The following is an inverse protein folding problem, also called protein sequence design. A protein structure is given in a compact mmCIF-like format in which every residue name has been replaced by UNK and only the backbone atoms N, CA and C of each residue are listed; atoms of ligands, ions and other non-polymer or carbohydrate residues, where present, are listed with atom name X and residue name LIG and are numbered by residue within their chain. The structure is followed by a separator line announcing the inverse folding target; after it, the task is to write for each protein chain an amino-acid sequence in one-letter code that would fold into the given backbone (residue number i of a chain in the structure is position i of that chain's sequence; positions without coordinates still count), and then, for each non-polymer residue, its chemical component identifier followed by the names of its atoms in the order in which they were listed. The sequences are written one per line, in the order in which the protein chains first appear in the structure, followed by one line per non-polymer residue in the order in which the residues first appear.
data_IF_462821605454
#
_entry.id   IF_462821605454
#
_cell.length_a   1.000
_cell.length_b   1.000
_cell.length_c   1.000
_cell.angle_alpha   90.00
_cell.angle_beta   90.00
_cell.angle_gamma   90.00
#
_symmetry.space_group_name_H-M   'P 1'
#
loop_
_entity.id
_entity.type
_entity.pdbx_description
1 polymer ?
#
# COMPACT_ATOMS: atom_id res chain seq x y z
N UNK A 1 6.95 -8.39 16.52
CA UNK A 1 6.61 -7.39 16.41
C UNK A 1 5.24 -6.99 15.57
N UNK A 2 4.37 -6.42 16.29
CA UNK A 2 2.83 -5.71 15.86
C UNK A 2 3.28 -4.56 14.68
N UNK A 3 3.04 -4.87 13.20
CA UNK A 3 3.06 -4.21 12.49
C UNK A 3 1.78 -2.84 12.21
N UNK A 4 1.10 -3.15 12.53
CA UNK A 4 -0.35 -2.59 12.30
C UNK A 4 -1.31 -2.19 13.28
N UNK A 5 -2.03 -1.00 13.38
CA UNK A 5 -3.15 -0.40 14.09
C UNK A 5 -2.51 0.03 15.68
N UNK A 6 -2.76 1.47 15.68
CA UNK A 6 -2.73 2.69 16.60
C UNK A 6 -2.15 3.97 16.27
N UNK A 7 -2.36 5.01 16.75
CA UNK A 7 -2.05 6.12 16.38
C UNK A 7 -0.28 6.86 16.28
N UNK A 8 -0.33 6.71 15.46
CA UNK A 8 1.29 7.45 15.54
C UNK A 8 1.52 8.84 15.95
N UNK A 9 2.55 8.55 17.18
CA UNK A 9 2.60 10.49 17.74
C UNK A 9 2.80 11.39 16.67
N UNK A 10 2.13 11.94 16.41
CA UNK A 10 2.25 13.31 15.22
C UNK A 10 1.47 14.27 15.14
N UNK A 11 2.10 15.47 15.25
CA UNK A 11 0.32 16.61 15.15
C UNK A 11 -0.17 16.53 13.22
N UNK A 12 -1.22 16.59 13.90
CA UNK A 12 -2.14 16.77 13.34
C UNK A 12 -2.33 18.25 12.53
N UNK A 13 -2.12 18.68 11.59
CA UNK A 13 -2.51 20.31 10.95
C UNK A 13 -3.73 20.08 10.24
N UNK A 14 -5.18 20.82 10.64
CA UNK A 14 -6.21 20.27 9.56
C UNK A 14 -6.42 22.31 9.26
N UNK A 15 -6.13 22.13 8.08
CA UNK A 15 -5.96 23.52 7.05
C UNK A 15 -7.77 23.23 6.87
N UNK A 16 -8.60 24.18 6.64
CA UNK A 16 -10.01 24.34 6.60
C UNK A 16 -10.98 24.99 5.58
N UNK A 17 -9.67 25.71 4.85
CA UNK A 17 -10.14 26.42 3.70
C UNK A 17 -9.32 26.98 2.45
N UNK A 18 -9.42 26.33 1.56
CA UNK A 18 -11.20 26.33 0.83
C UNK A 18 -11.31 24.84 0.93
N UNK A 19 -10.84 23.97 1.32
CA UNK A 19 -11.43 22.90 1.39
C UNK A 19 -10.29 22.33 2.90
N UNK A 20 -11.07 20.91 3.38
CA UNK A 20 -10.60 20.76 4.59
C UNK A 20 -9.67 19.67 4.27
N UNK A 21 -8.19 19.80 4.63
CA UNK A 21 -7.65 19.39 4.37
C UNK A 21 -6.41 19.01 6.00
N UNK A 22 -6.19 17.60 6.21
CA UNK A 22 -5.69 16.58 7.37
C UNK A 22 -4.45 16.66 6.87
N UNK A 23 -3.14 17.07 7.60
CA UNK A 23 -1.47 17.04 7.32
C UNK A 23 -1.09 16.62 8.66
N UNK A 24 -0.89 14.84 8.43
CA UNK A 24 0.10 14.33 9.81
C UNK A 24 1.43 14.79 9.47
N UNK A 25 2.15 15.25 10.45
CA UNK A 25 3.58 15.42 10.68
C UNK A 25 3.80 14.09 11.76
N UNK A 26 4.75 13.58 11.39
CA UNK A 26 5.20 12.33 12.17
C UNK A 26 6.75 12.69 11.84
N UNK A 27 7.16 12.35 13.03
CA UNK A 27 8.99 12.67 13.81
C UNK A 27 9.11 11.13 12.96
N UNK A 28 10.56 11.00 12.32
CA UNK A 28 11.07 9.51 12.10
C UNK A 28 12.52 9.93 12.51
N UNK A 29 13.44 8.64 12.74
CA UNK A 29 14.57 8.51 13.11
C UNK A 29 15.41 8.09 11.71
N UNK A 30 16.40 8.53 10.76
CA UNK A 30 17.10 8.34 9.73
C UNK A 30 17.74 7.52 10.13
N UNK A 31 17.88 6.21 9.64
CA UNK A 31 19.13 5.39 10.01
C UNK A 31 20.11 4.98 8.31
N UNK A 32 20.88 5.32 8.21
CA UNK A 32 22.24 5.48 7.10
C UNK A 32 22.80 4.54 7.05
N UNK A 33 22.53 3.18 8.01
CA UNK A 33 23.49 1.89 7.75
C UNK A 33 22.71 0.87 6.50
N UNK A 34 23.48 -0.56 6.35
CA UNK A 34 22.73 -1.35 5.79
C UNK A 34 21.36 -1.41 6.18
N UNK A 35 20.11 -1.79 5.35
CA UNK A 35 18.83 -2.05 5.44
C UNK A 35 19.39 -3.78 6.82
N UNK A 36 18.35 -3.60 7.47
CA UNK A 36 18.10 -5.09 8.04
C UNK A 36 18.02 -6.12 7.76
N UNK A 37 18.70 -7.47 8.32
CA UNK A 37 18.08 -8.25 7.33
C UNK A 37 17.25 -8.37 7.70
N UNK A 38 16.07 -8.87 8.18
CA UNK A 38 14.75 -8.85 7.79
C UNK A 38 14.04 -8.03 6.09
N UNK A 39 14.90 -7.62 6.13
CA UNK A 39 14.78 -6.79 4.35
C UNK A 39 15.05 -7.43 3.36
N UNK A 40 16.17 -8.62 3.65
CA UNK A 40 17.06 -9.97 2.85
C UNK A 40 15.90 -10.67 2.15
N UNK A 41 16.04 -10.09 0.36
CA UNK A 41 14.53 -11.03 -0.10
C UNK A 41 13.92 -9.90 -0.45
N UNK A 42 13.50 -9.07 0.62
CA UNK A 42 12.42 -7.45 0.03
C UNK A 42 13.04 -6.54 -1.19
N UNK A 43 11.75 -6.13 -1.73
CA UNK A 43 11.87 -5.25 -2.66
C UNK A 43 12.01 -5.97 -3.91
N UNK A 44 11.53 -7.04 -4.32
CA UNK A 44 11.70 -7.77 -5.79
C UNK A 44 11.38 -6.77 -6.62
N UNK A 45 11.97 -5.76 -6.97
CA UNK A 45 11.79 -4.96 -8.53
C UNK A 45 12.91 -5.15 -9.63
N UNK A 46 13.46 -6.00 -9.02
CA UNK A 46 14.72 -6.47 -10.13
C UNK A 46 14.21 -6.45 -11.51
N UNK A 47 12.84 -7.33 -11.67
CA UNK A 47 12.32 -7.41 -12.96
C UNK A 47 11.37 -6.48 -13.65
N UNK A 48 11.23 -5.65 -12.70
CA UNK A 48 10.64 -4.35 -13.13
C UNK A 48 11.30 -3.21 -13.31
N UNK A 49 12.09 -2.68 -12.41
CA UNK A 49 12.45 -1.82 -12.82
C UNK A 49 14.35 -1.86 -12.78
N UNK A 50 14.68 -2.90 -12.86
CA UNK A 50 16.17 -3.64 -12.83
C UNK A 50 17.07 -3.41 -11.57
N UNK A 51 17.73 -4.31 -11.72
CA UNK A 51 19.18 -4.44 -10.01
C UNK A 51 19.66 -3.46 -9.37
N UNK A 52 19.75 -2.50 -11.13
CA UNK A 52 20.58 -1.16 -10.83
C UNK A 52 19.56 -0.17 -10.25
N UNK A 53 18.55 0.11 -9.81
CA UNK A 53 17.74 0.77 -9.59
C UNK A 53 17.55 0.07 -8.49
N UNK A 54 17.09 -1.29 -7.93
CA UNK A 54 17.17 -2.04 -6.74
C UNK A 54 18.08 -1.43 -5.61
N UNK A 55 19.37 -1.76 -6.35
CA UNK A 55 20.42 -1.52 -5.74
C UNK A 55 21.06 0.20 -5.10
N UNK A 56 20.54 0.79 -5.75
CA UNK A 56 20.77 2.50 -5.61
C UNK A 56 19.30 2.71 -4.31
N UNK A 57 17.90 2.12 -4.73
CA UNK A 57 16.90 2.04 -3.34
C UNK A 57 17.44 1.53 -1.92
N UNK A 58 18.10 0.65 -2.26
CA UNK A 58 18.85 0.12 -0.85
C UNK A 58 20.17 0.39 -0.09
N UNK A 59 20.56 1.32 -1.27
CA UNK A 59 21.54 2.52 -0.40
C UNK A 59 21.25 3.62 0.53
N UNK A 60 19.59 3.88 -0.39
CA UNK A 60 19.27 4.89 0.99
C UNK A 60 18.94 4.55 2.14
N UNK A 61 18.85 5.54 3.41
CA UNK A 61 18.36 5.55 4.19
C UNK A 61 17.26 4.55 4.80
N UNK A 62 16.93 4.35 5.56
CA UNK A 62 15.83 3.66 6.05
C UNK A 62 15.11 4.44 7.27
N UNK A 63 13.63 4.55 7.77
CA UNK A 63 13.30 5.57 9.04
C UNK A 63 12.59 4.50 10.06
N UNK A 64 12.94 5.01 11.24
CA UNK A 64 12.11 4.38 12.34
C UNK A 64 11.07 5.31 12.54
N UNK A 65 9.67 4.75 12.52
CA UNK A 65 8.93 5.94 13.06
C UNK A 65 8.11 5.36 14.43
N UNK A 66 7.99 6.28 15.43
CA UNK A 66 7.79 5.73 16.86
C UNK A 66 6.34 5.10 16.84
N UNK A 67 5.81 3.68 17.69
CA UNK A 67 4.56 2.94 17.13
C UNK A 67 4.45 3.25 18.94
N UNK A 68 3.01 3.66 18.95
CA UNK A 68 2.28 3.63 20.46
C UNK A 68 1.96 2.26 20.95
N UNK A 69 2.14 1.59 21.88
CA UNK A 69 1.63 0.74 22.66
C UNK A 69 0.17 0.77 23.16
N UNK A 70 -0.60 -0.54 23.05
CA UNK A 70 -2.32 -0.25 23.06
C UNK A 70 -1.93 0.34 24.26
N UNK A 71 -3.11 1.40 25.10
CA UNK A 71 -3.43 1.56 26.36
C UNK A 71 -4.00 0.04 26.98
N UNK A 72 -3.23 -0.70 28.09
CA UNK A 72 -3.72 -1.42 28.91
C UNK A 72 -2.60 -2.73 29.49
N UNK A 73 -1.52 -2.34 29.12
CA UNK A 73 -0.63 -3.12 30.07
C UNK A 73 0.53 -2.38 30.49
N UNK A 74 0.82 -2.73 31.90
CA UNK A 74 1.52 -1.67 32.39
C UNK A 74 3.19 -1.44 32.79
N UNK A 75 3.35 -2.23 31.16
CA UNK A 75 4.95 -1.63 30.62
C UNK A 75 4.74 -1.28 29.23
N UNK A 76 4.40 0.00 29.05
CA UNK A 76 4.74 0.64 27.76
C UNK A 76 6.22 0.06 27.36
N UNK A 77 6.31 -0.68 26.53
CA UNK A 77 7.64 -0.67 25.49
C UNK A 77 7.68 -0.19 24.74
N UNK A 78 8.30 1.04 24.35
CA UNK A 78 8.14 1.85 23.35
C UNK A 78 9.10 0.94 21.75
N UNK A 79 7.82 1.15 20.44
CA UNK A 79 8.25 0.29 19.95
C UNK A 79 8.31 1.04 18.57
N UNK A 80 9.12 0.92 17.95
CA UNK A 80 9.79 1.42 16.58
C UNK A 80 9.06 0.78 15.38
N UNK A 81 8.64 0.90 14.03
CA UNK A 81 8.54 0.60 12.73
C UNK A 81 9.22 1.04 11.96
N UNK A 82 9.77 0.01 11.44
CA UNK A 82 10.37 0.25 9.50
C UNK A 82 9.41 0.76 9.30
N UNK A 83 9.98 2.23 8.18
CA UNK A 83 9.53 2.65 7.34
C UNK A 83 9.92 3.14 6.26
N UNK A 84 9.23 2.69 4.92
CA UNK A 84 10.08 2.95 3.49
C UNK A 84 8.92 4.02 2.71
N UNK A 85 8.42 4.49 3.30
CA UNK A 85 7.23 5.64 2.49
C UNK A 85 8.44 6.37 1.54
N UNK A 86 9.39 6.91 1.70
CA UNK A 86 10.53 7.21 0.75
C UNK A 86 10.79 6.71 -0.51
N UNK A 87 11.28 5.40 -0.44
CA UNK A 87 11.50 4.24 -1.61
C UNK A 87 10.05 3.57 -2.15
N UNK A 88 9.07 4.00 -1.79
CA UNK A 88 7.71 3.79 -2.21
C UNK A 88 6.98 5.10 -3.07
N UNK A 89 7.41 6.26 -2.75
CA UNK A 89 7.66 7.45 -3.54
C UNK A 89 8.64 7.71 -4.36
N UNK A 90 9.87 7.03 -4.00
CA UNK A 90 10.35 7.07 -5.61
C UNK A 90 10.52 5.95 -6.82
N UNK A 91 9.67 4.67 -6.06
CA UNK A 91 9.29 4.00 -7.43
C UNK A 91 8.16 4.33 -7.59
N UNK A 92 6.58 4.19 -6.94
CA UNK A 92 5.77 5.88 -7.57
C UNK A 92 6.51 7.12 -8.77
N UNK A 93 7.47 7.20 -8.53
CA UNK A 93 7.88 8.16 -9.21
C UNK A 93 8.10 8.16 -10.52
N UNK A 94 9.21 6.23 -10.59
CA UNK A 94 9.79 6.00 -11.67
C UNK A 94 9.04 4.80 -11.91
N UNK A 95 8.07 4.53 -12.31
CA UNK A 95 7.29 3.47 -11.96
C UNK A 95 7.30 2.48 -13.41
N UNK A 96 7.97 3.34 -14.40
CA UNK A 96 7.78 1.98 -15.75
C UNK A 96 9.32 1.77 -15.80
N UNK A 97 9.39 0.30 -16.47
CA UNK A 97 10.11 -0.02 -17.12
C UNK A 97 11.33 1.09 -18.00
N UNK A 98 10.18 1.58 -19.11
CA UNK A 98 11.32 3.02 -19.92
C UNK A 98 11.13 3.74 -18.67
N UNK A 99 12.50 4.53 -18.85
CA UNK A 99 12.73 5.61 -18.44
C UNK A 99 12.25 7.24 -18.84
N UNK A 100 11.62 7.00 -20.15
CA UNK A 100 10.49 7.84 -20.72
C UNK A 100 8.82 7.74 -20.24
N UNK A 101 8.93 6.64 -19.81
CA UNK A 101 7.21 6.29 -19.06
C UNK A 101 6.59 7.40 -18.54
N UNK A 102 5.36 7.80 -19.07
CA UNK A 102 4.79 9.01 -18.60
C UNK A 102 5.32 10.06 -18.82
N UNK A 103 6.66 10.56 -19.57
CA UNK A 103 7.28 11.72 -19.93
C UNK A 103 5.98 12.50 -21.21
N UNK A 104 6.44 13.48 -21.73
CA UNK A 104 5.66 14.21 -22.75
C UNK A 104 5.77 13.77 -24.06
N UNK A 105 6.65 12.78 -24.19
CA UNK A 105 6.99 12.18 -25.66
C UNK A 105 6.73 10.67 -25.67
N UNK A 106 6.43 10.43 -24.22
CA UNK A 106 6.80 8.95 -23.67
C UNK A 106 5.24 8.16 -23.54
N UNK A 107 4.69 6.52 -23.38
CA UNK A 107 3.94 6.09 -23.86
C UNK A 107 3.45 6.79 -21.93
N UNK A 108 2.09 6.71 -21.96
CA UNK A 108 1.16 6.79 -21.05
C UNK A 108 0.62 5.52 -20.39
N UNK A 109 0.86 5.23 -19.25
CA UNK A 109 0.60 4.17 -18.59
C UNK A 109 -0.37 4.39 -17.13
N UNK A 110 -1.12 3.49 -17.09
CA UNK A 110 -2.35 3.38 -16.00
C UNK A 110 -1.98 3.32 -14.78
N UNK A 111 -0.68 2.89 -13.84
CA UNK A 111 -0.07 2.33 -12.52
C UNK A 111 -0.37 2.73 -12.10
N UNK A 112 -0.53 4.77 -12.42
CA UNK A 112 -0.77 5.63 -10.50
C UNK A 112 -2.36 5.70 -10.64
N UNK A 113 -2.63 5.51 -11.62
CA UNK A 113 -4.57 5.56 -12.39
C UNK A 113 -5.21 4.28 -11.41
N UNK A 114 -4.40 3.10 -11.76
CA UNK A 114 -5.25 1.70 -10.71
C UNK A 114 -4.96 1.87 -8.94
N UNK A 115 -3.59 2.26 -9.29
CA UNK A 115 -3.61 2.48 -7.51
C UNK A 115 -4.14 3.63 -6.91
N UNK A 116 -4.70 4.55 -7.35
CA UNK A 116 -6.00 5.39 -6.91
C UNK A 116 -7.11 5.18 -6.41
N UNK A 117 -7.72 3.97 -7.74
CA UNK A 117 -8.58 3.84 -8.19
C UNK A 117 -8.84 2.28 -6.57
N UNK A 118 -7.60 1.55 -6.57
CA UNK A 118 -7.84 0.57 -5.57
C UNK A 118 -7.85 1.40 -4.64
N UNK A 119 -7.33 2.65 -3.83
CA UNK A 119 -7.22 3.12 -2.96
C UNK A 119 -8.51 3.71 -3.08
N UNK A 120 -9.10 3.92 -3.25
CA UNK A 120 -10.60 5.08 -3.59
C UNK A 120 -11.67 4.18 -3.70
N UNK A 121 -11.45 2.60 -4.16
CA UNK A 121 -12.52 1.42 -3.70
C UNK A 121 -12.49 1.60 -2.44
N UNK A 122 -11.46 1.09 -1.54
CA UNK A 122 -11.21 1.00 -0.54
C UNK A 122 -11.81 1.93 0.78
N UNK A 123 -11.86 3.31 0.41
CA UNK A 123 -12.02 4.15 1.31
C UNK A 123 -13.57 4.35 0.97
N UNK A 124 -14.11 4.37 -0.42
CA UNK A 124 -15.81 4.42 -0.34
C UNK A 124 -16.21 2.84 -0.07
N UNK A 125 -15.69 2.13 0.02
CA UNK A 125 -16.12 0.98 1.21
C UNK A 125 -15.89 0.96 2.37
N UNK A 126 -15.33 1.63 3.07
CA UNK A 126 -14.75 2.11 4.26
C UNK A 126 -16.14 3.61 4.82
N UNK A 127 -16.58 4.24 3.62
CA UNK A 127 -17.61 5.44 3.77
C UNK A 127 -19.00 4.57 3.91
N UNK A 128 -19.20 3.71 2.83
CA UNK A 128 -20.02 3.09 2.74
C UNK A 128 -20.74 2.12 4.06
N UNK A 129 -19.66 1.30 4.53
CA UNK A 129 -20.06 0.34 5.77
C UNK A 129 -18.68 0.98 6.98
N UNK A 130 -18.74 2.28 7.36
CA UNK A 130 -19.00 2.79 8.51
C UNK A 130 -19.02 2.59 10.03
N UNK A 131 -19.93 1.67 9.90
CA UNK A 131 -20.18 1.04 11.28
C UNK A 131 -19.48 -0.29 11.42
N UNK A 132 -18.59 -0.70 10.68
CA UNK A 132 -18.24 -2.19 11.12
C UNK A 132 -16.52 -1.80 10.85
N UNK A 133 -16.43 -2.56 12.20
CA UNK A 133 -15.19 -2.28 12.99
C UNK A 133 -14.13 -3.70 11.95
N UNK A 134 -14.98 -4.14 11.29
CA UNK A 134 -14.24 -4.98 10.72
C UNK A 134 -13.28 -4.36 9.50
N UNK A 135 -13.41 -3.57 8.94
CA UNK A 135 -12.53 -2.45 8.21
C UNK A 135 -11.87 -1.60 8.76
N UNK A 136 -11.38 -1.45 9.97
CA UNK A 136 -10.80 -0.42 10.70
C UNK A 136 -9.45 -0.84 10.37
N UNK A 137 -9.27 -2.28 10.23
CA UNK A 137 -7.29 -2.81 10.57
C UNK A 137 -7.26 -2.79 8.86
N UNK A 138 -7.95 -2.42 7.94
CA UNK A 138 -7.80 -2.39 6.43
C UNK A 138 -7.37 -1.16 5.92
N UNK A 139 -5.86 -0.86 5.53
CA UNK A 139 -5.83 0.62 5.28
C UNK A 139 -5.20 0.47 3.81
N UNK A 140 -4.81 1.90 2.99
CA UNK A 140 -4.14 1.67 1.87
C UNK A 140 -3.39 1.52 1.92
N UNK A 141 -2.51 1.01 2.82
CA UNK A 141 -1.13 0.39 2.75
C UNK A 141 -1.03 -1.05 2.25
N UNK A 142 -1.96 -1.80 2.80
CA UNK A 142 -2.54 -3.41 2.01
C UNK A 142 -2.59 -3.23 0.31
N UNK A 143 -3.86 -2.27 0.57
CA UNK A 143 -3.83 -1.83 -1.20
C UNK A 143 -2.54 -1.68 -1.82
N UNK A 144 -1.47 -0.60 -1.61
CA UNK A 144 -0.77 -0.09 -1.86
C UNK A 144 0.44 -1.49 -1.91
N UNK A 145 0.44 -2.14 -0.82
CA UNK A 145 1.45 -2.96 -1.50
C UNK A 145 0.85 -4.25 -2.06
N UNK A 146 -0.36 -4.86 -2.45
CA UNK A 146 -0.58 -5.57 -3.15
C UNK A 146 -0.37 -4.80 -4.93
N UNK A 147 -0.77 -4.01 -4.88
CA UNK A 147 -0.63 -3.27 -6.10
C UNK A 147 1.19 -3.16 -6.23
N UNK A 148 2.09 -2.95 -5.90
CA UNK A 148 4.01 -3.28 -5.83
C UNK A 148 3.90 -4.64 -6.18
N UNK A 149 3.28 -5.71 -5.72
CA UNK A 149 3.23 -6.99 -5.98
C UNK A 149 3.20 -6.91 -7.84
N UNK A 150 1.08 -6.59 -8.02
CA UNK A 150 1.29 -6.79 -9.39
C UNK A 150 2.01 -6.00 -10.40
N UNK A 151 2.88 -5.11 -10.34
CA UNK A 151 3.77 -4.14 -10.66
C UNK A 151 4.98 -5.40 -11.05
N UNK A 152 5.31 -6.13 -10.34
CA UNK A 152 6.20 -6.80 -9.75
C UNK A 152 6.22 -7.98 -11.19
N UNK A 153 5.02 -8.85 -11.23
CA UNK A 153 4.37 -9.69 -11.23
C UNK A 153 4.34 -9.34 -13.14
N UNK A 154 3.67 -8.36 -13.23
CA UNK A 154 3.29 -7.83 -14.39
C UNK A 154 4.59 -5.90 -15.36
N UNK A 155 5.92 -6.75 -15.34
CA UNK A 155 6.74 -5.45 -15.34
C UNK A 155 6.18 -4.49 -16.60
N UNK A 156 6.15 -5.47 -17.71
CA UNK A 156 5.92 -4.85 -18.81
C UNK A 156 4.89 -3.75 -19.10
N UNK A 157 5.91 -2.08 -19.50
CA UNK A 157 5.03 -1.10 -19.54
C UNK A 157 3.83 -1.31 -20.87
N UNK A 158 4.36 -2.04 -21.73
CA UNK A 158 3.02 -2.54 -22.71
C UNK A 158 2.00 -2.83 -22.12
N UNK A 159 2.20 -3.40 -21.02
CA UNK A 159 0.52 -3.98 -20.48
C UNK A 159 0.00 -3.01 -19.58
N UNK A 160 0.55 -1.82 -19.43
CA UNK A 160 -0.10 -1.40 -18.64
C UNK A 160 -0.75 -0.09 -19.11
N UNK A 161 -0.88 0.23 -20.61
CA UNK A 161 -1.57 1.44 -21.22
C UNK A 161 -2.63 1.79 -20.72
N UNK A 162 -2.90 3.34 -21.08
CA UNK A 162 -4.19 4.10 -20.56
C UNK A 162 -5.17 3.65 -20.88
N UNK A 163 -4.82 3.23 -22.17
CA UNK A 163 -6.45 2.51 -22.93
C UNK A 163 -7.00 1.56 -22.02
N UNK A 164 -5.94 0.61 -21.49
CA UNK A 164 -6.91 -0.63 -21.26
C UNK A 164 -6.70 -0.62 -19.42
N UNK A 165 -7.16 0.51 -19.21
CA UNK A 165 -6.87 1.28 -17.13
C UNK A 165 -7.98 0.18 -16.61
N UNK A 166 -9.13 0.15 -17.36
CA UNK A 166 -10.51 -1.26 -16.67
C UNK A 166 -9.37 -2.84 -16.55
N UNK A 167 -9.23 -3.18 -17.37
CA UNK A 167 -7.95 -4.45 -17.30
C UNK A 167 -7.38 -4.35 -16.18
N UNK A 168 -6.36 -3.35 -16.42
CA UNK A 168 -4.99 -3.19 -15.32
C UNK A 168 -5.66 -3.29 -14.05
N UNK A 169 -6.65 -2.35 -13.90
CA UNK A 169 -7.50 -2.09 -12.53
C UNK A 169 -8.44 -3.28 -11.98
N UNK A 170 -8.76 -3.94 -13.28
CA UNK A 170 -9.46 -5.36 -12.44
C UNK A 170 -8.62 -6.74 -12.02
N UNK A 171 -7.23 -6.47 -12.62
CA UNK A 171 -5.95 -7.60 -12.58
C UNK A 171 -5.81 -7.15 -11.04
N UNK A 172 -5.50 -5.87 -10.78
CA UNK A 172 -5.34 -5.31 -9.08
C UNK A 172 -6.24 -6.04 -8.06
N UNK A 173 -7.53 -5.55 -8.80
CA UNK A 173 -8.99 -6.50 -7.69
C UNK A 173 -8.79 -7.68 -7.40
N UNK A 174 -8.50 -8.55 -8.59
CA UNK A 174 -8.39 -9.74 -8.24
C UNK A 174 -7.14 -10.48 -7.92
N UNK A 175 -5.83 -9.63 -7.50
CA UNK A 175 -4.64 -10.28 -6.81
C UNK A 175 -5.30 -9.86 -5.34
N UNK A 176 -5.31 -8.40 -5.17
CA UNK A 176 -5.78 -8.13 -3.62
C UNK A 176 -7.23 -9.63 -3.49
N UNK A 177 -7.86 -9.92 -4.19
CA UNK A 177 -8.92 -10.49 -3.98
C UNK A 177 -8.23 -12.09 -3.30
N UNK A 178 -7.55 -11.94 -4.29
CA UNK A 178 -6.65 -13.71 -3.56
C UNK A 178 -5.53 -13.45 -2.59
N UNK A 179 -5.32 -11.95 -2.37
CA UNK A 179 -4.65 -12.17 -0.74
C UNK A 179 -5.86 -12.18 0.10
N UNK A 180 -6.84 -11.77 -0.50
CA UNK A 180 -7.75 -11.82 1.18
C UNK A 180 -8.17 -13.07 1.37
N UNK A 181 -8.12 -13.69 0.05
CA UNK A 181 -8.89 -15.73 0.30
C UNK A 181 -7.94 -15.99 1.02
N UNK A 182 -6.73 -15.99 0.37
CA UNK A 182 -5.47 -17.15 0.66
C UNK A 182 -5.12 -16.45 2.77
N UNK A 183 -5.73 -15.34 2.79
CA UNK A 183 -5.14 -14.63 4.21
C UNK A 183 -3.73 -14.23 3.79
N UNK A 184 -3.00 -14.03 3.02
CA UNK A 184 -1.83 -14.11 2.66
C UNK A 184 -1.16 -12.53 1.77
N UNK A 185 -0.60 -11.49 2.00
CA UNK A 185 0.18 -10.77 1.36
C UNK A 185 1.52 -9.77 2.04
N UNK A 186 2.32 -10.73 1.11
CA UNK A 186 3.80 -10.66 2.22
C UNK A 186 4.18 -8.62 2.03
N UNK A 187 4.67 -8.59 2.99
CA UNK A 187 5.00 -6.71 2.98
C UNK A 187 6.34 -6.80 1.63
N UNK A 188 6.34 -5.55 1.13
CA UNK A 188 6.78 -5.77 0.15
C UNK A 188 8.75 -5.30 0.14
N UNK A 189 9.00 -4.73 1.56
CA UNK A 189 10.30 -4.86 1.81
C UNK A 189 10.45 -5.43 2.99
N UNK A 190 9.57 -6.39 3.38
CA UNK A 190 10.11 -7.39 5.06
C UNK A 190 9.52 -8.57 4.03
N UNK A 191 9.72 -9.80 3.35
CA UNK A 191 9.43 -10.97 3.14
C UNK A 191 9.06 -11.84 4.57
N UNK A 192 9.20 -11.81 5.43
CA UNK A 192 8.79 -12.41 6.68
C UNK A 192 7.90 -12.20 7.05
N UNK A 193 7.15 -10.82 7.14
CA UNK A 193 5.51 -10.13 7.30
C UNK A 193 4.81 -10.57 6.56
N UNK A 194 3.81 -11.37 7.15
CA UNK A 194 2.27 -11.33 6.35
C UNK A 194 1.25 -10.02 6.62
N UNK A 195 1.13 -9.44 5.82
CA UNK A 195 0.08 -7.82 6.25
C UNK A 195 -1.04 -8.49 6.53
N UNK A 196 -1.86 -9.85 6.01
CA UNK A 196 -2.79 -10.19 6.18
C UNK A 196 -3.08 -11.06 7.42
N UNK A 197 -1.83 -11.59 8.24
CA UNK A 197 -1.91 -12.25 9.20
C UNK A 197 -3.06 -12.28 10.19
N UNK A 198 -3.42 -13.78 10.56
CA UNK A 198 -4.68 -13.27 11.73
C UNK A 198 -4.55 -12.84 13.17
N UNK A 199 -2.89 -12.40 13.28
CA UNK A 199 -2.64 -11.78 14.36
C UNK A 199 -3.42 -10.31 14.23
N UNK A 200 -3.05 -9.49 12.97
CA UNK A 200 -3.29 -8.12 12.83
C UNK A 200 -4.69 -8.75 12.04
N UNK A 201 -5.00 -8.62 11.35
CA UNK A 201 -6.52 -9.05 10.99
C UNK A 201 -7.16 -10.35 10.69
N UNK A 202 -7.93 -10.09 11.52
CA UNK A 202 -9.47 -11.38 11.78
C UNK A 202 -9.66 -11.91 10.68
N UNK A 203 -10.11 -13.46 10.40
CA UNK A 203 -10.68 -13.48 9.15
C UNK A 203 -12.04 -13.18 8.86
N UNK A 204 -13.00 -12.62 9.73
CA UNK A 204 -14.24 -12.32 9.45
C UNK A 204 -14.14 -10.86 8.75
N UNK A 205 -12.81 -10.10 8.99
CA UNK A 205 -12.80 -8.46 8.27
C UNK A 205 -12.02 -8.85 7.16
N UNK A 206 -11.52 -9.96 6.53
CA UNK A 206 -10.90 -10.60 5.45
C UNK A 206 -12.18 -10.81 4.60
N UNK A 207 -12.84 -11.95 5.08
CA UNK A 207 -14.11 -12.34 4.25
C UNK A 207 -15.51 -11.18 4.10
N UNK A 208 -15.34 -10.46 5.15
CA UNK A 208 -16.30 -9.27 5.01
C UNK A 208 -15.68 -8.30 3.37
N UNK A 209 -14.56 -7.94 3.35
CA UNK A 209 -14.14 -7.00 2.60
C UNK A 209 -13.99 -7.65 1.19
N UNK A 210 -13.94 -9.12 1.50
CA UNK A 210 -13.57 -9.87 -0.44
C UNK A 210 -15.03 -10.13 -0.49
N UNK A 211 -15.97 -10.51 -0.02
CA UNK A 211 -17.41 -10.35 -0.88
C UNK A 211 -17.98 -9.02 -0.84
N UNK A 212 -17.65 -8.04 -0.82
CA UNK A 212 -17.68 -6.42 -0.81
C UNK A 212 -17.02 -6.25 -2.06
N UNK A 213 -16.05 -6.17 -2.50
CA UNK A 213 -15.17 -6.02 -3.51
C UNK A 213 -15.30 -7.00 -4.62
N UNK A 214 -16.03 -8.43 -4.39
CA UNK A 214 -16.59 -9.32 -5.16
C UNK A 214 -18.02 -8.61 -5.88
N UNK A 215 -18.59 -7.83 -5.33
CA UNK A 215 -19.70 -7.56 -4.98
C UNK A 215 -19.54 -6.12 -6.44
N UNK A 216 -18.96 -5.55 -6.02
CA UNK A 216 -19.01 -4.02 -6.57
C UNK A 216 -18.20 -4.62 -7.88
N UNK A 217 -17.45 -5.97 -7.88
CA UNK A 217 -16.19 -5.70 -9.11
C UNK A 217 -17.48 -6.77 -10.09
N UNK A 218 -18.14 -7.57 -9.78
CA UNK A 218 -19.47 -7.90 -10.42
C UNK A 218 -20.78 -6.83 -10.91
N UNK A 219 -20.80 -6.22 -10.09
CA UNK A 219 -21.55 -5.33 -10.83
C UNK A 219 -21.00 -3.83 -11.60
N UNK A 220 -19.87 -3.76 -11.89
CA UNK A 220 -18.88 -2.35 -12.75
C UNK A 220 -18.64 -1.39 -11.74
N UNK A 221 -18.95 -1.85 -10.42
CA UNK A 221 -18.05 -0.96 -9.69
C UNK A 221 -19.31 0.58 -9.06
N UNK A 222 -20.46 -0.40 -9.03
CA UNK A 222 -21.60 0.99 -8.48
C UNK A 222 -21.32 2.09 -7.35
N UNK A 223 -20.12 2.02 -6.62
CA UNK A 223 -19.19 2.30 -5.56
C UNK A 223 -18.91 3.66 -6.32
N UNK A 224 -18.54 4.03 -6.95
CA UNK A 224 -17.67 4.42 -8.24
C UNK A 224 -18.81 5.77 -8.43
N UNK A 225 -19.96 5.32 -8.57
CA UNK A 225 -21.11 6.12 -9.10
C UNK A 225 -22.36 6.95 -7.87
N UNK A 226 -22.07 6.59 -6.93
CA UNK A 226 -22.68 6.87 -5.93
C UNK A 226 -22.71 8.47 -4.96
N UNK A 227 -21.71 9.43 -5.68
CA UNK A 227 -20.88 10.15 -5.52
C UNK A 227 -21.20 11.29 -6.81
#
# INVERSE_FOLDING_TARGET
MSFWGSSIQGVTLLVRKPKEISVDIILALEYKSRWPTSTQGGLPISNWLGAKVKNSLRRQPFYLVPKHAKEGSGFQEESWRLSFSHIEKDILKNHGQSKTCCEIDGVKCCRKECLKLMKYLLEQLKEKFGNRKELDKLCSYHVKTAFFHVCTQDPDDSQWHSKDLELCFDNCVTYFLQCLKTEQLEHYFIPEVDLLSRDHIDKLSKEFLSKQIEYERNNGFPVFGEF
#
